data_IF_952524635348
#
_entry.id   IF_952524635348
#
_cell.length_a   1.000
_cell.length_b   1.000
_cell.length_c   1.000
_cell.angle_alpha   90.00
_cell.angle_beta   90.00
_cell.angle_gamma   90.00
#
_symmetry.space_group_name_H-M   'P 1'
#
loop_
_entity.id
_entity.type
_entity.pdbx_description
1 polymer ?
#
# COMPACT_ATOMS: atom_id res chain seq x y z
N UNK A 1 0.63 -21.41 -4.62
CA UNK A 1 0.50 -20.25 -4.60
C UNK A 1 0.75 -20.17 -2.33
N UNK A 2 0.35 -20.45 -2.15
CA UNK A 2 0.49 -20.80 -0.09
C UNK A 2 1.72 -20.63 0.22
N UNK A 3 2.66 -21.66 -0.60
CA UNK A 3 3.68 -21.99 0.03
C UNK A 3 4.54 -21.19 -0.14
N UNK A 4 4.69 -19.84 -0.96
CA UNK A 4 5.75 -19.07 -1.24
C UNK A 4 5.56 -17.59 -0.52
N UNK A 5 4.40 -17.64 -0.13
CA UNK A 5 4.36 -16.68 0.82
C UNK A 5 4.62 -17.08 2.57
N UNK A 6 4.39 -18.58 2.59
CA UNK A 6 4.83 -18.37 4.14
C UNK A 6 6.62 -19.18 4.13
N UNK A 7 7.20 -19.40 3.15
CA UNK A 7 8.28 -19.33 2.97
C UNK A 7 9.41 -17.79 3.08
N UNK A 8 8.31 -16.74 2.64
CA UNK A 8 8.75 -15.52 2.17
C UNK A 8 9.06 -14.73 3.92
N UNK A 9 7.89 -15.45 4.42
CA UNK A 9 7.72 -14.52 5.85
C UNK A 9 8.67 -15.48 6.90
N UNK A 10 8.95 -16.76 6.78
CA UNK A 10 9.89 -17.14 7.51
C UNK A 10 11.32 -16.55 7.42
N UNK A 11 11.83 -15.96 6.38
CA UNK A 11 13.12 -15.18 6.07
C UNK A 11 13.54 -13.67 7.02
N UNK A 12 12.43 -13.41 6.89
CA UNK A 12 12.38 -11.58 7.22
C UNK A 12 10.92 -11.71 8.51
N UNK A 13 10.96 -12.08 10.16
CA UNK A 13 9.95 -12.08 10.48
C UNK A 13 9.42 -10.71 11.37
N UNK A 14 9.99 -9.39 10.65
CA UNK A 14 9.78 -8.17 11.06
C UNK A 14 8.78 -7.14 10.28
N UNK A 15 9.08 -7.21 9.19
CA UNK A 15 8.38 -6.80 8.12
C UNK A 15 7.70 -7.06 7.42
N UNK A 16 6.01 -6.97 6.95
CA UNK A 16 5.12 -7.29 6.10
C UNK A 16 6.05 -6.84 4.91
N UNK A 17 6.09 -7.40 3.60
CA UNK A 17 7.01 -7.14 2.89
C UNK A 17 5.41 -6.27 1.67
N UNK A 18 6.02 -5.08 0.81
CA UNK A 18 5.01 -4.05 0.43
C UNK A 18 3.86 -4.66 -0.43
N UNK A 19 4.45 -6.09 -0.96
CA UNK A 19 2.41 -6.86 -1.62
C UNK A 19 1.76 -6.83 -0.41
N UNK A 20 2.11 -6.77 0.90
CA UNK A 20 0.73 -6.84 2.00
C UNK A 20 0.64 -5.28 2.24
N UNK A 21 1.54 -4.51 2.11
CA UNK A 21 1.32 -3.14 2.07
C UNK A 21 0.53 -2.70 1.51
N UNK A 22 0.81 -2.81 0.19
CA UNK A 22 -0.52 -2.53 -1.12
C UNK A 22 -1.86 -2.92 -0.95
N UNK A 23 -2.00 -4.28 -0.31
CA UNK A 23 -2.90 -4.60 -0.31
C UNK A 23 -3.92 -3.97 1.11
N UNK A 24 -2.40 -3.83 1.97
CA UNK A 24 -3.81 -3.18 3.06
C UNK A 24 -4.22 -1.90 3.08
N UNK A 25 -3.36 -1.12 2.35
CA UNK A 25 -3.07 0.06 1.85
C UNK A 25 -4.71 0.56 0.84
N UNK A 26 -4.85 -0.55 -0.22
CA UNK A 26 -6.11 -0.74 -0.77
C UNK A 26 -7.22 -1.14 -0.38
N UNK A 27 -7.31 -2.15 0.80
CA UNK A 27 -8.27 -2.65 1.68
C UNK A 27 -8.64 -1.32 2.86
N UNK A 28 -8.19 -0.31 2.75
CA UNK A 28 -8.11 0.61 3.82
C UNK A 28 -8.77 1.26 3.28
N UNK A 29 -8.19 2.14 2.01
CA UNK A 29 -8.84 3.14 0.91
C UNK A 29 -10.43 2.75 0.40
N UNK A 30 -10.76 1.25 0.30
CA UNK A 30 -12.21 0.90 -0.13
C UNK A 30 -12.86 1.12 1.35
N UNK A 31 -12.63 0.99 2.13
CA UNK A 31 -13.21 0.63 3.72
C UNK A 31 -13.38 2.58 3.86
N UNK A 32 -12.49 3.40 3.63
CA UNK A 32 -12.52 4.99 4.30
C UNK A 32 -13.26 5.84 2.91
N UNK A 33 -13.04 5.53 1.55
CA UNK A 33 -13.79 5.95 0.68
C UNK A 33 -15.43 5.30 0.37
N UNK A 34 -15.37 4.40 1.23
CA UNK A 34 -16.60 3.29 0.91
C UNK A 34 -16.77 3.28 -1.29
N UNK A 35 -15.59 3.08 -1.65
CA UNK A 35 -15.35 2.93 -3.41
C UNK A 35 -14.88 1.35 -3.64
N UNK A 36 -15.49 0.24 -4.12
CA UNK A 36 -14.84 -0.74 -3.99
C UNK A 36 -14.42 -0.88 -5.19
N UNK A 37 -14.41 0.07 -6.27
CA UNK A 37 -14.07 0.37 -7.64
C UNK A 37 -12.90 0.75 -7.30
N UNK A 38 -11.42 1.08 -6.89
CA UNK A 38 -10.21 1.25 -7.11
C UNK A 38 -9.43 0.22 -7.37
N UNK A 39 -8.44 1.21 -7.93
CA UNK A 39 -7.27 0.27 -7.99
C UNK A 39 -6.45 1.13 -8.01
N UNK A 40 -5.19 0.50 -6.97
CA UNK A 40 -3.87 1.01 -6.14
C UNK A 40 -2.66 0.36 -7.04
N UNK A 41 -1.92 1.55 -7.57
CA UNK A 41 -0.73 1.58 -8.77
C UNK A 41 0.74 2.43 -7.95
N UNK A 42 1.50 1.56 -7.50
CA UNK A 42 2.86 1.91 -7.33
C UNK A 42 3.97 1.47 -8.13
N UNK A 43 4.47 2.70 -8.24
CA UNK A 43 5.90 2.72 -9.42
C UNK A 43 6.76 2.40 -8.19
N UNK A 44 8.20 1.73 -8.78
CA UNK A 44 9.15 1.55 -7.62
C UNK A 44 10.38 1.78 -8.55
N UNK A 45 11.38 2.32 -7.80
CA UNK A 45 12.87 2.07 -8.50
C UNK A 45 13.38 0.96 -8.42
N UNK A 46 14.23 0.29 -9.03
CA UNK A 46 14.50 -0.78 -9.98
C UNK A 46 15.85 -1.45 -8.87
N UNK A 47 16.73 -0.13 -8.08
CA UNK A 47 18.23 -0.84 -7.64
C UNK A 47 17.76 0.31 -6.25
N UNK A 48 17.19 0.47 -5.96
CA UNK A 48 17.11 1.31 -4.41
C UNK A 48 16.62 0.02 -3.08
N UNK A 49 17.66 0.09 -2.07
CA UNK A 49 17.73 -1.08 -1.19
C UNK A 49 16.73 -0.65 -0.09
N UNK A 50 16.15 0.77 0.05
CA UNK A 50 15.42 1.44 0.94
C UNK A 50 13.96 1.04 0.59
N UNK A 51 12.68 0.67 1.42
CA UNK A 51 11.53 0.95 0.73
C UNK A 51 11.26 2.24 0.50
N UNK A 52 11.51 2.38 -0.84
CA UNK A 52 11.44 3.64 -1.24
C UNK A 52 10.08 3.60 -2.75
N UNK A 53 9.05 4.41 -3.01
CA UNK A 53 8.38 4.26 -3.69
C UNK A 53 8.68 5.32 -4.66
N UNK A 54 8.41 5.77 -6.16
CA UNK A 54 8.20 6.64 -7.03
C UNK A 54 7.32 7.47 -7.28
N UNK A 55 6.39 6.66 -7.25
CA UNK A 55 5.13 6.92 -7.50
C UNK A 55 3.74 6.40 -6.80
N UNK A 56 2.74 6.81 -6.60
CA UNK A 56 1.83 6.50 -6.03
C UNK A 56 0.40 6.92 -6.56
N UNK A 57 -0.41 5.84 -7.59
CA UNK A 57 -1.74 6.63 -8.19
C UNK A 57 -3.09 5.48 -7.76
N UNK A 58 -4.25 6.44 -7.67
CA UNK A 58 -5.40 5.70 -7.68
C UNK A 58 -5.92 6.07 -9.04
N UNK A 59 -6.36 4.60 -9.13
CA UNK A 59 -7.62 4.40 -10.47
C UNK A 59 -8.56 4.51 -9.79
N UNK A 60 -9.75 4.75 -10.21
CA UNK A 60 -11.42 4.94 -9.88
C UNK A 60 -11.71 5.30 -10.89
N UNK A 61 -13.46 4.56 -10.90
CA UNK A 61 -14.78 5.25 -11.97
C UNK A 61 -15.87 5.69 -10.98
N UNK A 62 -16.09 6.40 -11.05
CA UNK A 62 -15.93 7.76 -11.54
C UNK A 62 -15.48 9.12 -10.82
N UNK A 63 -14.68 9.36 -11.27
CA UNK A 63 -14.43 10.97 -10.87
C UNK A 63 -13.77 11.05 -9.46
N UNK A 64 -12.47 12.27 -9.81
CA UNK A 64 -11.65 12.23 -8.77
C UNK A 64 -10.86 11.50 -7.88
N UNK A 65 -9.48 11.00 -8.68
CA UNK A 65 -8.76 9.90 -7.40
C UNK A 65 -7.50 10.82 -6.72
N UNK A 66 -7.65 12.56 -6.91
CA UNK A 66 -6.74 13.04 -6.77
C UNK A 66 -6.64 13.12 -4.83
N UNK A 67 -7.60 12.99 -4.26
CA UNK A 67 -8.15 12.69 -2.69
C UNK A 67 -7.86 11.36 -2.16
N UNK A 68 -8.15 10.00 -3.12
CA UNK A 68 -7.71 9.00 -2.66
C UNK A 68 -6.44 8.19 -2.75
N UNK A 69 -5.29 9.55 -3.98
CA UNK A 69 -4.24 9.17 -4.13
C UNK A 69 -3.48 9.67 -3.22
N UNK A 70 -3.76 10.94 -2.67
CA UNK A 70 -3.16 12.20 -1.25
C UNK A 70 -3.12 10.79 -0.40
N UNK A 71 -4.57 10.24 0.28
CA UNK A 71 -4.65 9.16 1.34
C UNK A 71 -3.62 8.16 1.34
N UNK A 72 -3.89 7.11 -0.25
CA UNK A 72 -3.14 6.82 -0.51
C UNK A 72 -1.45 6.89 0.07
N UNK A 73 -0.98 8.26 -0.50
CA UNK A 73 0.08 8.41 -0.43
C UNK A 73 0.65 8.91 1.45
N UNK A 74 -0.39 9.53 2.04
CA UNK A 74 -0.07 9.65 3.32
C UNK A 74 0.00 8.45 4.07
N UNK A 75 -0.78 7.04 3.75
CA UNK A 75 -0.68 5.96 4.46
C UNK A 75 0.53 4.83 4.20
N UNK A 76 0.81 5.30 2.99
CA UNK A 76 2.24 4.67 2.52
C UNK A 76 3.61 5.35 3.26
N UNK A 77 3.39 6.87 3.62
CA UNK A 77 4.31 7.62 4.73
C UNK A 77 4.42 7.26 6.07
N UNK A 78 3.40 7.09 6.36
CA UNK A 78 2.86 6.74 7.59
C UNK A 78 3.26 4.97 7.95
N UNK A 79 3.79 4.37 6.73
CA UNK A 79 4.32 2.78 7.24
C UNK A 79 5.87 3.21 7.07
N UNK A 80 6.41 3.93 6.68
CA UNK A 80 7.59 4.39 6.68
C UNK A 80 8.32 4.48 5.37
N UNK A 81 7.37 4.48 4.43
CA UNK A 81 7.91 4.25 3.01
C UNK A 81 8.60 5.97 2.91
N UNK A 82 9.45 6.23 1.63
CA UNK A 82 9.90 6.94 0.94
C UNK A 82 9.36 7.79 -0.19
N UNK A 83 9.01 8.60 -0.39
CA UNK A 83 7.99 8.98 -1.90
C UNK A 83 8.79 9.91 -2.39
N UNK A 84 9.69 9.61 -3.31
CA UNK A 84 10.63 10.51 -4.11
C UNK A 84 10.17 10.08 -5.31
N UNK A 85 10.65 10.80 -6.31
CA UNK A 85 10.95 10.75 -7.25
C UNK A 85 12.22 10.89 -7.84
N UNK A 86 13.00 9.97 -8.70
CA UNK A 86 14.66 10.26 -8.64
C UNK A 86 14.58 10.11 -9.65
N UNK A 87 14.23 9.89 -10.86
CA UNK A 87 14.08 10.10 -12.48
C UNK A 87 14.77 9.07 -12.60
N UNK A 88 14.87 7.55 -11.57
CA UNK A 88 15.50 6.35 -12.31
C UNK A 88 14.26 5.76 -12.79
N UNK A 89 14.92 4.47 -13.46
CA UNK A 89 13.48 3.45 -13.82
C UNK A 89 12.77 2.73 -13.05
N UNK A 90 11.99 2.79 -13.40
CA UNK A 90 10.48 2.07 -12.31
C UNK A 90 10.38 1.09 -12.80
N UNK A 91 9.62 0.18 -12.25
CA UNK A 91 8.42 -0.94 -12.16
C UNK A 91 7.05 -0.97 -11.58
N UNK A 92 5.91 -1.36 -12.14
CA UNK A 92 4.83 -1.35 -11.43
C UNK A 92 4.66 -2.93 -10.51
N UNK A 93 4.72 -2.38 -9.52
CA UNK A 93 3.66 -3.63 -8.78
C UNK A 93 2.40 -3.90 -8.63
N UNK A 94 2.07 -5.03 -8.64
CA UNK A 94 0.99 -5.77 -8.95
C UNK A 94 -0.29 -5.04 -8.08
N UNK A 95 -1.38 -5.20 -8.02
CA UNK A 95 -2.81 -5.19 -7.68
C UNK A 95 -2.78 -6.08 -6.05
N UNK A 96 -3.60 -5.85 -5.52
CA UNK A 96 -4.44 -6.31 -4.65
C UNK A 96 -5.77 -7.19 -5.19
N UNK A 97 -4.83 -8.68 -5.29
CA UNK A 97 -5.77 -9.78 -6.02
C UNK A 97 -7.59 -9.52 -5.53
N UNK A 98 -7.75 -8.64 -4.72
CA UNK A 98 -9.54 -8.47 -4.30
C UNK A 98 -10.16 -9.81 -3.64
N UNK A 99 -9.43 -10.86 -3.81
CA UNK A 99 -9.90 -11.88 -2.62
C UNK A 99 -9.74 -11.54 -1.32
N UNK A 100 -10.22 -11.19 -0.66
CA UNK A 100 -10.38 -10.57 0.39
C UNK A 100 -10.89 -10.64 1.93
N UNK A 101 -11.69 -11.44 3.08
CA UNK A 101 -12.18 -11.70 3.96
C UNK A 101 -12.33 -10.18 4.50
N UNK A 102 -13.80 -9.89 5.10
CA UNK A 102 -13.98 -8.92 6.10
C UNK A 102 -13.40 -8.83 7.13
N UNK A 103 -12.72 -9.90 7.89
CA UNK A 103 -11.69 -9.48 8.74
C UNK A 103 -10.47 -9.05 8.37
N UNK A 104 -9.70 -9.82 7.05
CA UNK A 104 -8.87 -9.15 6.04
C UNK A 104 -9.09 -7.48 6.35
N UNK A 105 -9.84 -7.00 5.62
CA UNK A 105 -9.99 -5.87 5.90
C UNK A 105 -10.18 -4.96 6.69
N UNK A 106 -10.91 -5.20 7.79
CA UNK A 106 -10.50 -4.81 9.62
C UNK A 106 -9.26 -4.77 10.38
N UNK A 107 -8.56 -5.99 10.00
CA UNK A 107 -6.60 -5.77 10.42
C UNK A 107 -6.19 -5.16 9.28
N UNK A 108 -6.10 -4.53 7.89
CA UNK A 108 -5.91 -3.71 7.21
C UNK A 108 -5.83 -2.22 7.88
N UNK A 109 -7.82 -2.36 7.89
CA UNK A 109 -7.69 -0.78 8.44
C UNK A 109 -7.21 -0.58 9.87
N UNK A 110 -7.32 -1.44 10.78
CA UNK A 110 -6.50 -1.21 12.29
C UNK A 110 -5.01 -0.67 12.10
N UNK A 111 -4.43 -1.48 11.55
CA UNK A 111 -2.77 -1.79 11.31
C UNK A 111 -2.72 -0.12 10.56
N UNK A 112 -3.02 -0.04 9.15
CA UNK A 112 -2.93 1.83 8.68
C UNK A 112 -3.80 2.55 9.70
N UNK A 113 -4.21 2.95 10.17
CA UNK A 113 -4.77 4.08 11.02
C UNK A 113 -3.91 4.14 12.59
N UNK A 114 -3.57 3.00 12.64
CA UNK A 114 -2.38 3.08 13.80
C UNK A 114 -0.83 3.35 13.03
N UNK A 115 -0.38 3.09 12.12
CA UNK A 115 0.45 4.28 11.47
C UNK A 115 0.49 5.38 11.26
N UNK A 116 -0.67 5.63 10.83
CA UNK A 116 -1.00 6.85 10.62
C UNK A 116 -0.92 7.95 11.86
N UNK A 117 -1.79 7.22 12.97
CA UNK A 117 -1.43 7.95 14.63
C UNK A 117 0.16 8.02 14.41
N UNK A 118 0.43 6.97 14.71
CA UNK A 118 2.31 7.31 15.35
C UNK A 118 2.63 8.03 14.44
N UNK A 119 2.83 8.76 12.83
CA UNK A 119 3.49 9.26 11.83
C UNK A 119 3.00 10.49 12.20
N UNK A 120 1.70 11.05 12.76
CA UNK A 120 1.28 12.35 12.55
C UNK A 120 1.48 12.44 14.11
N UNK A 121 1.27 12.16 15.15
CA UNK A 121 2.00 12.40 16.51
C UNK A 121 3.36 12.84 16.23
N UNK A 122 3.45 13.88 16.90
CA UNK A 122 4.62 15.18 17.37
C UNK A 122 6.22 13.93 18.22
#
# INVERSE_FOLDING_TARGET
MQIARQRRLSAYPGEFGMEQDICDVTLWLKEKSQEHSLLLWIDRHYFYYVPEIDNVQVMTVPRRPEPLTAMAREAFLGLGYVIENTGGDTYGYPLCDGHHSRHEALQACARIEAALRRWRSP
#
